data_IF_062797559267
#
_entry.id   IF_062797559267
#
_cell.length_a   1.000
_cell.length_b   1.000
_cell.length_c   1.000
_cell.angle_alpha   90.00
_cell.angle_beta   90.00
_cell.angle_gamma   90.00
#
_symmetry.space_group_name_H-M   'P 1'
#
loop_
_entity.id
_entity.type
_entity.pdbx_description
1 polymer ?
#
# COMPACT_ATOMS: atom_id res chain seq x y z
N UNK A 1 15.14 4.96 13.44
CA UNK A 1 13.34 5.40 13.41
C UNK A 1 13.16 5.65 14.55
N UNK A 2 12.22 6.60 14.74
CA UNK A 2 11.36 7.28 14.01
C UNK A 2 11.32 8.55 13.10
N UNK A 3 10.82 8.78 11.60
CA UNK A 3 10.43 9.82 10.58
C UNK A 3 9.53 10.62 11.34
N UNK A 4 9.86 12.46 11.94
CA UNK A 4 9.13 13.24 12.15
C UNK A 4 8.44 13.98 13.43
N UNK A 5 10.21 13.82 14.27
CA UNK A 5 10.22 14.82 15.59
C UNK A 5 10.90 15.96 14.20
N UNK A 6 10.44 17.07 13.67
CA UNK A 6 10.70 18.27 12.95
C UNK A 6 10.67 18.91 14.57
N UNK A 7 11.77 19.42 14.82
CA UNK A 7 12.44 20.59 15.92
C UNK A 7 13.11 21.56 14.71
N UNK A 8 12.35 22.69 14.67
CA UNK A 8 12.81 24.05 14.60
C UNK A 8 13.74 24.79 15.86
N UNK A 9 15.38 25.43 15.65
CA UNK A 9 15.80 25.73 16.28
C UNK A 9 15.68 27.05 15.29
N UNK A 10 15.84 28.26 16.22
CA UNK A 10 15.73 29.36 15.41
C UNK A 10 16.90 30.16 16.31
N UNK A 11 18.42 30.10 15.09
CA UNK A 11 19.30 30.43 15.95
C UNK A 11 19.80 32.10 15.85
N UNK A 12 19.65 32.79 16.44
CA UNK A 12 19.14 34.43 16.26
C UNK A 12 20.76 35.17 16.06
N UNK A 13 21.86 34.37 16.11
CA UNK A 13 22.84 34.57 15.28
C UNK A 13 22.96 34.90 13.81
N UNK A 14 22.28 33.92 13.27
CA UNK A 14 22.21 33.66 11.97
C UNK A 14 20.88 34.30 11.03
N UNK A 15 20.14 34.80 12.22
CA UNK A 15 18.69 35.43 11.63
C UNK A 15 18.26 33.82 10.84
N UNK A 16 18.41 32.92 10.91
CA UNK A 16 18.13 31.70 9.99
C UNK A 16 17.32 30.32 11.02
N UNK A 17 16.10 30.01 10.25
CA UNK A 17 15.24 28.71 11.00
C UNK A 17 15.83 27.89 10.66
N UNK A 18 16.91 26.62 11.26
CA UNK A 18 16.87 25.73 10.72
C UNK A 18 16.37 24.04 11.61
N UNK A 19 15.15 23.27 10.20
CA UNK A 19 14.73 22.75 10.68
C UNK A 19 15.79 21.37 10.44
N UNK A 20 15.89 20.63 11.78
CA UNK A 20 17.06 19.26 11.51
C UNK A 20 16.13 17.93 11.96
N UNK A 21 16.00 17.35 10.74
CA UNK A 21 15.55 15.80 11.14
C UNK A 21 17.05 14.81 11.64
N UNK A 22 16.70 15.14 13.13
CA UNK A 22 17.30 13.99 13.83
C UNK A 22 17.75 12.83 13.94
N UNK A 23 16.62 12.18 12.63
CA UNK A 23 16.59 10.50 12.91
C UNK A 23 16.67 10.29 10.56
N UNK A 24 17.21 11.49 9.56
CA UNK A 24 16.91 10.55 8.54
C UNK A 24 18.13 9.88 7.90
N UNK A 25 19.33 9.65 8.59
CA UNK A 25 20.47 8.76 8.54
C UNK A 25 20.10 7.40 8.83
N UNK A 26 19.59 7.61 9.99
CA UNK A 26 19.15 5.95 10.85
C UNK A 26 18.18 5.39 9.89
N UNK A 27 16.87 6.47 9.86
CA UNK A 27 15.72 6.29 8.54
C UNK A 27 16.55 5.60 7.21
N UNK A 28 17.10 6.61 6.67
CA UNK A 28 17.39 5.62 5.68
C UNK A 28 18.15 3.98 5.46
N UNK A 29 18.95 4.15 6.38
CA UNK A 29 19.51 2.94 6.84
C UNK A 29 18.69 1.74 6.93
N UNK A 30 17.56 1.76 7.62
CA UNK A 30 16.20 1.04 7.59
C UNK A 30 15.76 0.59 7.13
N UNK A 31 15.42 1.27 6.14
CA UNK A 31 14.63 1.79 4.78
C UNK A 31 15.63 0.33 3.68
N UNK A 32 16.92 1.28 3.50
CA UNK A 32 17.98 0.45 3.12
C UNK A 32 17.44 -1.24 3.25
N UNK A 33 18.19 -1.66 4.60
CA UNK A 33 17.60 -2.95 4.91
C UNK A 33 16.50 -3.56 4.30
N UNK A 34 15.16 -2.91 4.72
CA UNK A 34 13.98 -3.27 4.28
C UNK A 34 14.08 -3.26 3.07
N UNK A 35 14.39 -2.72 2.42
CA UNK A 35 14.95 -3.38 0.29
C UNK A 35 15.18 -4.27 -0.15
N UNK A 36 16.50 -4.02 1.02
CA UNK A 36 17.73 -5.88 0.30
C UNK A 36 16.87 -6.63 1.07
N UNK A 37 16.14 -7.07 2.47
CA UNK A 37 15.20 -8.07 2.52
C UNK A 37 14.26 -8.33 1.80
N UNK A 38 13.69 -7.58 1.49
CA UNK A 38 12.30 -7.59 0.17
C UNK A 38 12.87 -7.89 -1.40
N UNK A 39 14.45 -7.81 -1.84
CA UNK A 39 14.58 -8.22 -2.34
C UNK A 39 14.87 -9.78 -2.62
N UNK A 40 15.81 -9.86 -1.82
CA UNK A 40 16.06 -11.20 -1.34
C UNK A 40 14.93 -11.83 -1.30
N UNK A 41 13.78 -11.55 0.01
CA UNK A 41 12.67 -12.57 -0.84
C UNK A 41 11.89 -12.86 -1.80
N UNK A 42 12.26 -11.84 -3.02
CA UNK A 42 12.19 -11.89 -4.20
C UNK A 42 12.99 -12.91 -4.68
N UNK A 43 14.21 -13.33 -4.47
CA UNK A 43 15.14 -14.41 -5.18
C UNK A 43 14.55 -15.53 -4.92
N UNK A 44 14.80 -16.04 -6.11
CA UNK A 44 14.14 -17.52 -6.61
C UNK A 44 12.64 -17.31 -6.81
N UNK A 45 11.57 -16.23 -6.87
CA UNK A 45 10.45 -16.38 -7.04
C UNK A 45 9.86 -15.47 -8.18
N UNK A 46 8.76 -16.04 -8.73
CA UNK A 46 8.38 -15.53 -9.43
C UNK A 46 6.99 -14.41 -9.12
N UNK A 47 7.76 -12.75 -8.72
CA UNK A 47 6.84 -11.81 -8.17
C UNK A 47 6.85 -10.75 -9.46
N UNK A 48 5.70 -10.11 -10.13
CA UNK A 48 5.75 -9.43 -11.08
C UNK A 48 4.92 -7.92 -10.32
N UNK A 49 5.17 -6.71 -9.98
CA UNK A 49 5.21 -6.12 -10.24
C UNK A 49 4.81 -5.39 -11.34
N UNK A 50 3.36 -4.73 -11.43
CA UNK A 50 2.82 -4.07 -12.57
C UNK A 50 1.76 -2.89 -11.78
N UNK A 51 1.32 -1.86 -12.80
CA UNK A 51 0.71 -1.00 -12.82
C UNK A 51 -0.59 -1.04 -12.89
N UNK A 52 -1.31 -2.07 -13.55
CA UNK A 52 -2.54 -2.49 -13.72
C UNK A 52 -2.77 -3.57 -12.49
N UNK A 53 -2.30 -3.38 -11.14
CA UNK A 53 -2.62 -4.57 -9.94
C UNK A 53 -3.01 -3.36 -9.04
N UNK A 54 -3.29 -4.38 -8.33
CA UNK A 54 -3.75 -3.61 -6.90
C UNK A 54 -3.02 -4.50 -5.69
N UNK A 55 -2.63 -4.02 -4.87
CA UNK A 55 -1.97 -4.83 -3.96
C UNK A 55 -2.42 -4.43 -2.16
N UNK A 56 -1.91 -5.41 -1.21
CA UNK A 56 -2.41 -5.64 0.09
C UNK A 56 -1.09 -5.71 0.54
N UNK A 57 -0.83 -5.30 1.78
CA UNK A 57 0.52 -4.92 2.55
C UNK A 57 -0.29 -5.26 3.93
N UNK A 58 0.27 -6.37 4.51
CA UNK A 58 0.39 -6.69 5.76
C UNK A 58 1.81 -6.56 6.23
N UNK A 59 1.69 -6.19 7.78
CA UNK A 59 2.83 -6.21 8.58
C UNK A 59 2.65 -6.22 9.92
N UNK A 60 3.28 -7.12 10.67
CA UNK A 60 3.57 -7.43 11.96
C UNK A 60 4.66 -6.69 12.48
N UNK A 61 5.30 -6.10 13.55
CA UNK A 61 6.28 -5.10 14.16
C UNK A 61 6.06 -6.40 15.98
N UNK A 62 7.15 -7.10 15.52
CA UNK A 62 7.50 -7.78 17.13
C UNK A 62 8.72 -7.19 18.03
N UNK A 63 8.04 -6.53 18.38
CA UNK A 63 8.79 -5.51 19.43
C UNK A 63 9.42 -6.43 20.65
N UNK A 64 10.96 -6.39 20.89
CA UNK A 64 11.12 -6.78 22.48
C UNK A 64 10.75 -6.02 23.69
N UNK A 65 10.04 -7.02 24.08
CA UNK A 65 9.12 -5.72 25.69
C UNK A 65 10.58 -5.40 26.71
N UNK A 66 10.83 -4.37 27.19
CA UNK A 66 11.59 -3.53 27.51
C UNK A 66 11.40 -4.00 28.73
N UNK A 67 12.18 -3.95 30.33
CA UNK A 67 12.51 -4.56 31.55
C UNK A 67 11.47 -3.39 32.13
N UNK A 68 11.72 -2.44 31.88
CA UNK A 68 10.38 -1.51 32.48
C UNK A 68 9.04 -2.07 32.51
N UNK A 69 8.55 -2.85 31.60
CA UNK A 69 6.76 -2.83 31.30
C UNK A 69 6.57 -4.10 30.90
N UNK A 70 6.63 -4.48 32.53
CA UNK A 70 5.77 -5.71 32.91
C UNK A 70 4.77 -6.39 32.07
N UNK A 71 4.07 -7.85 31.67
CA UNK A 71 3.20 -8.12 31.26
C UNK A 71 1.79 -7.62 31.77
N UNK A 72 1.54 -7.77 33.16
CA UNK A 72 0.34 -7.09 33.98
C UNK A 72 0.22 -5.32 33.61
N UNK A 73 1.12 -4.64 33.26
CA UNK A 73 0.90 -3.34 32.94
C UNK A 73 0.81 -2.82 31.43
N UNK A 74 1.22 -3.74 30.93
CA UNK A 74 0.87 -3.39 29.09
C UNK A 74 1.08 -4.57 28.32
N UNK A 75 -0.42 -5.20 27.96
CA UNK A 75 -0.21 -6.09 27.49
C UNK A 75 0.02 -5.90 25.49
N UNK A 76 0.17 -4.48 25.10
CA UNK A 76 0.21 -4.10 23.88
C UNK A 76 1.15 -3.03 23.74
N UNK A 77 1.95 -3.22 22.58
CA UNK A 77 3.21 -2.19 22.75
C UNK A 77 2.51 -0.53 21.93
N UNK A 78 2.40 0.46 22.99
CA UNK A 78 1.94 1.86 22.73
C UNK A 78 3.06 2.69 23.33
N UNK A 79 4.37 2.10 23.35
CA UNK A 79 5.58 2.90 23.36
C UNK A 79 6.22 3.16 21.94
N UNK A 80 6.35 4.42 22.00
CA UNK A 80 6.88 5.16 20.37
C UNK A 80 7.75 3.65 19.86
N UNK A 81 8.00 3.23 18.61
CA UNK A 81 7.82 4.00 17.66
C UNK A 81 6.37 4.57 17.02
N UNK A 82 5.59 5.43 16.52
CA UNK A 82 4.27 5.51 16.21
C UNK A 82 3.86 4.14 14.87
N UNK A 83 2.91 3.97 14.92
CA UNK A 83 2.51 2.78 13.63
C UNK A 83 2.68 3.34 12.43
N UNK A 84 1.56 4.92 12.29
CA UNK A 84 1.69 5.04 11.22
C UNK A 84 2.69 5.69 10.51
N UNK A 85 3.71 6.05 11.46
CA UNK A 85 5.23 6.56 11.23
C UNK A 85 6.29 5.09 10.18
N UNK A 86 5.79 4.21 10.79
CA UNK A 86 6.40 2.54 10.98
C UNK A 86 5.87 2.09 9.14
N UNK A 87 4.57 2.21 9.19
CA UNK A 87 3.51 2.02 7.66
C UNK A 87 4.38 2.78 6.33
N UNK A 88 4.58 4.31 7.11
CA UNK A 88 5.06 5.26 6.05
C UNK A 88 6.35 4.40 5.76
N UNK A 89 7.00 4.43 6.32
CA UNK A 89 8.46 4.35 6.07
C UNK A 89 8.70 2.70 5.77
N UNK A 90 7.73 1.44 5.98
CA UNK A 90 7.75 0.06 5.00
C UNK A 90 7.14 0.34 3.75
N UNK A 91 6.52 1.54 3.66
CA UNK A 91 5.81 1.43 2.21
C UNK A 91 6.78 1.90 1.33
N UNK A 92 7.30 3.27 1.90
CA UNK A 92 8.49 3.78 1.22
C UNK A 92 9.75 3.14 0.73
N UNK A 93 10.08 2.25 1.99
CA UNK A 93 10.85 1.37 1.31
C UNK A 93 10.42 -0.03 0.44
N UNK A 94 9.38 -0.34 -0.26
CA UNK A 94 8.96 -1.21 -0.27
C UNK A 94 8.65 -0.84 -2.15
N UNK A 95 8.05 0.55 -2.31
CA UNK A 95 7.97 0.98 -3.87
C UNK A 95 8.89 0.96 -4.53
N UNK A 96 8.76 0.60 -5.60
CA UNK A 96 10.11 -0.12 -6.87
C UNK A 96 10.61 -1.66 -6.65
N UNK A 97 9.50 -1.94 -5.59
CA UNK A 97 10.06 -3.25 -5.65
C UNK A 97 9.27 -3.99 -5.41
N UNK A 98 8.25 -4.29 -4.41
CA UNK A 98 7.65 -5.02 -4.26
C UNK A 98 6.02 -4.51 -5.18
N UNK A 99 5.61 -3.24 -5.12
CA UNK A 99 4.80 -2.85 -6.56
C UNK A 99 5.43 -1.43 -6.92
N UNK A 100 4.92 -0.91 -8.04
CA UNK A 100 5.62 -0.28 -8.73
C UNK A 100 5.21 1.43 -7.79
N UNK A 101 4.32 2.09 -7.12
CA UNK A 101 3.62 2.95 -6.50
C UNK A 101 3.29 2.78 -5.40
N UNK A 102 2.94 3.52 -4.75
CA UNK A 102 2.48 3.63 -3.41
C UNK A 102 0.80 4.04 -3.55
N UNK A 103 0.65 4.32 -4.25
CA UNK A 103 -1.07 4.09 -4.62
C UNK A 103 -1.51 3.65 -5.35
N UNK A 104 -1.32 2.37 -5.84
CA UNK A 104 -1.20 0.94 -5.59
C UNK A 104 -1.76 0.11 -4.60
N UNK A 105 -1.54 0.66 -3.31
CA UNK A 105 -1.72 -0.37 -2.27
C UNK A 105 -3.00 0.12 -1.55
N UNK A 106 -3.89 -0.59 -2.10
CA UNK A 106 -5.16 -0.13 -1.63
C UNK A 106 -5.85 -0.88 0.09
N UNK A 107 -5.19 -1.57 0.57
CA UNK A 107 -5.18 -2.07 1.79
C UNK A 107 -3.90 -2.03 2.53
N UNK A 108 -3.87 -1.33 3.82
CA UNK A 108 -2.81 -1.73 4.69
C UNK A 108 -3.78 -2.59 6.30
N UNK A 109 -2.83 -3.72 6.29
CA UNK A 109 -3.28 -3.99 7.74
C UNK A 109 -1.73 -4.01 8.75
N UNK A 110 -1.99 -3.22 9.76
CA UNK A 110 -0.57 -3.33 10.68
C UNK A 110 -0.77 -3.61 12.14
N UNK A 111 0.26 -4.21 12.75
CA UNK A 111 0.16 -4.46 13.95
C UNK A 111 1.60 -4.72 14.86
N UNK A 112 1.46 -4.20 16.05
CA UNK A 112 2.43 -4.21 16.55
C UNK A 112 2.43 -5.61 18.27
N UNK A 113 3.29 -6.38 18.27
CA UNK A 113 3.15 -7.24 18.98
C UNK A 113 4.39 -7.10 20.15
N UNK A 114 4.46 -7.51 21.31
CA UNK A 114 5.64 -7.99 22.26
C UNK A 114 5.76 -8.99 21.66
N UNK A 115 7.63 -9.17 21.64
CA UNK A 115 7.58 -10.56 20.95
C UNK A 115 7.57 -11.35 22.29
N UNK A 116 6.60 -12.92 22.32
CA UNK A 116 6.61 -13.72 23.05
C UNK A 116 7.84 -14.76 22.39
N UNK A 117 7.65 -15.70 21.67
CA UNK A 117 8.08 -16.61 21.11
C UNK A 117 8.64 -16.77 19.65
N UNK A 118 8.59 -15.24 18.86
CA UNK A 118 8.80 -14.77 17.62
C UNK A 118 9.62 -13.91 17.80
N UNK A 119 10.75 -14.15 17.16
CA UNK A 119 12.00 -12.85 16.76
C UNK A 119 11.41 -11.50 16.65
N UNK A 120 12.40 -11.24 17.32
CA UNK A 120 12.15 -9.47 17.08
C UNK A 120 12.23 -8.97 15.97
N UNK A 121 11.61 -7.79 14.89
CA UNK A 121 12.03 -7.95 13.85
C UNK A 121 10.80 -7.65 13.62
N UNK A 122 10.34 -6.62 12.08
CA UNK A 122 9.07 -6.88 11.04
C UNK A 122 8.97 -7.81 10.11
N UNK A 123 7.78 -8.34 10.48
CA UNK A 123 7.08 -9.30 9.43
C UNK A 123 6.37 -8.62 8.25
N UNK A 124 7.02 -8.68 6.79
CA UNK A 124 6.08 -8.33 6.01
C UNK A 124 5.49 -9.21 4.72
N UNK A 125 4.20 -9.14 4.81
CA UNK A 125 3.50 -9.83 3.48
C UNK A 125 2.65 -8.80 2.79
N UNK A 126 3.28 -9.00 1.38
CA UNK A 126 2.64 -8.49 0.39
C UNK A 126 1.83 -8.96 -0.86
N UNK A 127 0.24 -9.34 -1.36
CA UNK A 127 -0.52 -9.63 -2.01
C UNK A 127 -0.82 -8.92 -3.06
N UNK A 128 -0.54 -9.51 -4.39
CA UNK A 128 -0.87 -8.86 -5.95
C UNK A 128 -2.31 -9.32 -5.86
N UNK A 129 -3.35 -8.54 -6.67
CA UNK A 129 -4.70 -8.54 -6.63
C UNK A 129 -5.24 -8.09 -8.23
N UNK A 130 -5.94 -8.45 -9.26
CA UNK A 130 -6.26 -7.75 -10.21
C UNK A 130 -6.91 -6.66 -10.15
N UNK A 131 -6.96 -5.57 -10.55
CA UNK A 131 -7.66 -4.22 -10.77
C UNK A 131 -8.20 -3.69 -12.08
N UNK A 132 -8.02 -4.85 -12.56
CA UNK A 132 -9.03 -4.27 -13.86
C UNK A 132 -9.87 -5.95 -14.54
N UNK A 133 -10.97 -5.28 -14.67
CA UNK A 133 -12.06 -6.47 -15.43
C UNK A 133 -11.85 -6.12 -17.10
N UNK A 134 -11.53 -7.30 -17.91
CA UNK A 134 -11.57 -6.83 -19.19
C UNK A 134 -13.14 -6.86 -19.33
N UNK A 135 -12.63 -5.25 -20.79
CA UNK A 135 -14.00 -4.78 -20.75
C UNK A 135 -14.46 -5.39 -21.88
N UNK A 136 -16.03 -5.83 -22.06
CA UNK A 136 -16.73 -6.59 -22.61
C UNK A 136 -17.36 -5.59 -24.00
N UNK A 137 -17.02 -5.93 -24.93
CA UNK A 137 -17.32 -4.95 -26.27
C UNK A 137 -18.94 -5.32 -26.55
N UNK A 138 -19.51 -3.71 -25.58
CA UNK A 138 -20.88 -3.89 -26.19
C UNK A 138 -20.90 -4.07 -27.83
N UNK A 139 -21.84 -5.16 -28.28
CA UNK A 139 -22.46 -5.54 -29.75
C UNK A 139 -23.20 -3.91 -29.76
N UNK A 140 -22.64 -3.58 -31.27
CA UNK A 140 -23.33 -2.53 -31.89
C UNK A 140 -24.77 -2.63 -31.63
N UNK A 141 -26.02 -2.14 -31.28
CA UNK A 141 -26.92 -1.96 -31.49
C UNK A 141 -27.50 -1.59 -33.07
N UNK A 142 -27.77 -2.95 -33.53
CA UNK A 142 -28.23 -3.06 -35.41
C UNK A 142 -29.49 -2.08 -34.98
N UNK A 143 -29.14 -0.67 -35.97
CA UNK A 143 -30.06 0.37 -36.70
C UNK A 143 -31.01 -0.65 -37.01
N UNK A 144 -32.57 -0.69 -36.43
CA UNK A 144 -33.74 -1.31 -37.45
C UNK A 144 -33.99 -0.09 -38.43
N UNK A 145 -33.86 -0.05 -39.38
CA UNK A 145 -34.13 0.77 -40.38
C UNK A 145 -35.59 0.16 -40.84
N UNK A 146 -37.08 1.27 -40.93
CA UNK A 146 -37.99 0.98 -41.16
C UNK A 146 -37.92 0.64 -42.56
N UNK A 147 -38.49 -0.66 -42.30
CA UNK A 147 -38.38 -0.85 -44.06
C UNK A 147 -40.01 -0.53 -44.98
N UNK A 148 -40.20 0.30 -45.75
CA UNK A 148 -41.18 1.45 -46.56
C UNK A 148 -42.09 0.26 -46.74
N UNK A 149 -43.66 0.74 -46.95
CA UNK A 149 -44.64 0.69 -47.23
C UNK A 149 -44.72 -1.24 -48.12
N UNK A 150 -45.40 -1.80 -47.08
CA UNK A 150 -45.96 -2.78 -48.16
C UNK A 150 -47.09 -2.28 -48.87
N UNK A 151 -47.31 -1.80 -50.49
CA UNK A 151 -48.33 -1.63 -50.83
C UNK A 151 -48.78 -3.16 -50.90
N UNK A 152 -50.37 -2.96 -50.34
CA UNK A 152 -51.08 -3.79 -50.55
C UNK A 152 -52.27 -3.82 -51.25
N UNK A 153 -52.03 -4.19 -52.59
CA UNK A 153 -53.76 -4.60 -53.40
C UNK A 153 -54.09 -5.66 -52.87
N UNK A 154 -54.44 -5.42 -51.71
CA UNK A 154 -55.83 -6.80 -51.36
C UNK A 154 -57.26 -5.65 -50.99
N UNK A 155 -58.19 -5.59 -51.78
CA UNK A 155 -59.28 -5.33 -51.27
C UNK A 155 -60.34 -6.76 -51.80
N UNK A 156 -61.22 -6.58 -50.65
CA UNK A 156 -62.23 -7.89 -50.78
C UNK A 156 -63.61 -7.27 -50.03
N UNK A 157 -64.18 -6.08 -51.04
CA UNK A 157 -65.66 -5.84 -50.28
C UNK A 157 -66.02 -5.06 -51.64
N UNK A 158 -66.29 -5.02 -52.59
CA UNK A 158 -67.44 -6.08 -52.79
C UNK A 158 -68.76 -6.10 -51.81
N UNK A 159 -68.64 -5.17 -52.61
CA UNK A 159 -70.64 -4.80 -52.51
C UNK A 159 -71.08 -3.12 -52.42
#
# INVERSE_FOLDING_TARGET
>A
MPEGSTRAFYIPKAKKTVTTHQNKKSLEAWRNRVATEAQRALEGREWVSDRSSAYALEVEFVLSRPPSVPPHRRIHPTVRPDIDKLVRAVNDALTGILFPDDSQVFSIKMVKSYGGERRTGAYVCVSRYVNVTKKVRKARKKQITPAEEDENPFDPRGE
#
